data_IF_161999210293
#
_entry.id   IF_161999210293
#
_cell.length_a   1.000
_cell.length_b   1.000
_cell.length_c   1.000
_cell.angle_alpha   90.00
_cell.angle_beta   90.00
_cell.angle_gamma   90.00
#
_symmetry.space_group_name_H-M   'P 1'
#
loop_
_entity.id
_entity.type
_entity.pdbx_description
1 polymer ?
#
# COMPACT_ATOMS: atom_id res chain seq x y z
N UNK A 1 16.14 -8.58 -16.56
CA UNK A 1 15.33 -9.30 -17.23
C UNK A 1 14.27 -9.73 -16.45
N UNK A 2 12.97 -8.73 -16.56
CA UNK A 2 12.10 -8.69 -15.78
C UNK A 2 11.24 -9.19 -15.28
N UNK A 3 11.25 -10.36 -14.77
CA UNK A 3 9.92 -11.57 -14.21
C UNK A 3 9.29 -10.88 -13.26
N UNK A 4 8.63 -9.82 -13.23
CA UNK A 4 7.55 -9.21 -12.46
C UNK A 4 6.79 -8.12 -12.98
N UNK A 5 5.98 -8.74 -14.10
CA UNK A 5 5.50 -7.97 -14.92
C UNK A 5 3.73 -8.55 -15.28
N UNK A 6 3.65 -9.50 -15.02
CA UNK A 6 2.70 -10.55 -15.32
C UNK A 6 1.67 -11.45 -14.44
N UNK A 7 0.54 -11.21 -13.85
CA UNK A 7 0.07 -11.66 -13.24
C UNK A 7 -1.23 -11.98 -13.41
N UNK A 8 -2.11 -12.62 -13.89
CA UNK A 8 -3.51 -12.75 -14.78
C UNK A 8 -4.84 -12.88 -13.23
N UNK A 9 -4.42 -12.73 -12.32
CA UNK A 9 -5.12 -12.51 -11.31
C UNK A 9 -5.69 -11.22 -11.02
N UNK A 10 -5.13 -10.25 -11.30
CA UNK A 10 -5.23 -9.16 -11.29
C UNK A 10 -6.08 -8.46 -11.84
N UNK A 11 -7.38 -8.22 -11.80
CA UNK A 11 -8.52 -7.36 -12.87
C UNK A 11 -7.91 -5.57 -13.04
N UNK A 12 -9.06 -5.41 -14.49
CA UNK A 12 -8.81 -3.69 -14.33
C UNK A 12 -9.40 -3.19 -13.54
N UNK A 13 -8.69 -1.77 -12.71
CA UNK A 13 -9.11 -0.99 -11.84
C UNK A 13 -10.51 -1.11 -11.95
N UNK A 14 -11.29 -0.68 -10.67
CA UNK A 14 -13.18 -0.83 -10.64
C UNK A 14 -13.45 0.52 -10.71
N UNK A 15 -12.47 1.37 -11.06
CA UNK A 15 -12.54 2.92 -10.58
C UNK A 15 -11.72 3.53 -11.86
N UNK A 16 -11.92 4.23 -13.19
CA UNK A 16 -11.03 5.12 -13.90
C UNK A 16 -10.17 4.91 -14.56
N UNK A 17 -9.09 5.61 -14.64
CA UNK A 17 -7.34 5.26 -15.16
C UNK A 17 -6.57 5.77 -14.19
N UNK A 18 -6.84 4.89 -13.38
CA UNK A 18 -5.22 5.01 -12.24
C UNK A 18 -4.19 5.38 -12.73
N UNK A 19 -3.03 6.25 -12.24
CA UNK A 19 -1.99 6.19 -12.57
C UNK A 19 -1.02 4.84 -12.76
N UNK A 20 -0.20 3.95 -13.65
CA UNK A 20 -0.23 2.84 -13.60
C UNK A 20 -0.76 1.82 -14.48
N UNK A 21 -2.27 2.18 -15.00
CA UNK A 21 -2.84 1.56 -15.74
C UNK A 21 -2.65 1.87 -17.37
N UNK A 22 -2.48 1.24 -18.12
CA UNK A 22 -2.28 0.66 -19.39
C UNK A 22 -3.72 0.59 -20.19
N UNK A 23 -4.37 1.93 -20.31
CA UNK A 23 -5.78 2.16 -21.03
C UNK A 23 -5.56 1.18 -22.70
N UNK A 24 -4.44 1.19 -23.28
CA UNK A 24 -4.62 0.96 -24.87
C UNK A 24 -4.31 -0.91 -24.40
N UNK A 25 -3.16 -1.04 -23.47
CA UNK A 25 -3.24 -2.52 -23.27
C UNK A 25 -3.94 -3.51 -22.45
N UNK A 26 -4.83 -2.78 -22.04
CA UNK A 26 -6.23 -3.35 -20.84
C UNK A 26 -5.38 -4.08 -19.73
N UNK A 27 -4.09 -3.29 -19.42
CA UNK A 27 -3.07 -4.10 -18.36
C UNK A 27 -2.86 -2.94 -17.23
N UNK A 28 -2.15 -3.72 -16.09
CA UNK A 28 -1.28 -2.90 -15.25
C UNK A 28 0.59 -2.65 -15.91
N UNK A 29 0.96 -1.21 -15.92
CA UNK A 29 2.81 -1.47 -16.44
C UNK A 29 3.36 -2.38 -15.34
N UNK A 30 2.72 -2.81 -14.06
CA UNK A 30 3.26 -3.86 -13.45
C UNK A 30 2.41 -4.75 -12.38
N UNK A 31 1.71 -5.61 -13.02
CA UNK A 31 1.19 -7.00 -12.53
C UNK A 31 1.03 -7.14 -10.93
N UNK A 32 1.75 -7.89 -10.54
CA UNK A 32 2.99 -7.91 -9.50
C UNK A 32 2.52 -6.58 -8.00
N UNK A 33 2.89 -5.59 -9.16
CA UNK A 33 2.98 -4.35 -8.07
C UNK A 33 1.48 -4.36 -7.98
N UNK A 34 0.67 -4.18 -8.71
CA UNK A 34 -1.08 -4.14 -8.34
C UNK A 34 -1.18 -5.17 -7.56
N UNK A 35 -1.12 -6.83 -7.92
CA UNK A 35 -1.26 -7.54 -6.97
C UNK A 35 -1.17 -7.21 -5.67
N UNK A 36 0.20 -7.14 -5.28
CA UNK A 36 0.56 -6.46 -3.98
C UNK A 36 0.15 -5.21 -3.47
N UNK A 37 -0.55 -4.00 -4.03
CA UNK A 37 -1.39 -3.47 -3.48
C UNK A 37 -2.49 -3.79 -3.33
N UNK A 38 -3.15 -4.92 -3.80
CA UNK A 38 -4.45 -5.55 -3.53
C UNK A 38 -4.89 -6.46 -2.19
N UNK A 39 -3.65 -7.11 -2.01
CA UNK A 39 -3.21 -8.29 -1.09
C UNK A 39 -3.44 -6.77 0.16
N UNK A 40 -1.92 -6.12 0.44
CA UNK A 40 -1.72 -5.14 1.10
C UNK A 40 -2.53 -4.55 1.82
N UNK A 41 -3.24 -3.45 0.92
CA UNK A 41 -4.41 -2.63 1.05
C UNK A 41 -5.60 -3.27 1.87
N UNK A 42 -6.29 -4.31 1.39
CA UNK A 42 -6.85 -5.45 1.95
C UNK A 42 -6.90 -5.59 3.45
N UNK A 43 -6.00 -6.38 3.80
CA UNK A 43 -5.21 -6.86 4.92
C UNK A 43 -4.97 -5.40 5.81
N UNK A 44 -4.19 -4.35 5.65
CA UNK A 44 -3.93 -3.09 6.24
C UNK A 44 -6.01 -2.64 6.47
N UNK A 45 -6.88 -2.95 5.98
CA UNK A 45 -8.32 -2.13 6.29
C UNK A 45 -8.96 -3.34 6.84
N UNK A 46 -8.03 -4.34 7.33
CA UNK A 46 -8.44 -5.62 8.00
C UNK A 46 -8.04 -5.54 9.51
N UNK A 47 -7.09 -4.60 9.71
CA UNK A 47 -6.18 -4.42 10.87
C UNK A 47 -5.05 -5.53 10.83
N UNK A 48 -4.77 -6.34 9.74
CA UNK A 48 -3.99 -7.25 9.60
C UNK A 48 -2.62 -6.80 8.97
N UNK A 49 -2.10 -5.71 10.00
CA UNK A 49 -0.75 -4.98 9.45
C UNK A 49 0.67 -5.08 9.38
N UNK A 50 0.50 -6.06 10.16
CA UNK A 50 2.22 -6.79 9.73
C UNK A 50 2.22 -7.82 8.30
N UNK A 51 1.22 -8.77 7.90
CA UNK A 51 0.56 -8.91 7.08
C UNK A 51 0.70 -8.34 6.06
N UNK A 52 -0.02 -6.93 6.01
CA UNK A 52 0.00 -5.61 4.98
C UNK A 52 1.48 -5.29 4.39
N UNK A 53 2.41 -5.46 5.41
CA UNK A 53 3.62 -4.92 5.43
C UNK A 53 4.51 -5.96 4.89
N UNK A 54 4.68 -7.36 4.94
CA UNK A 54 5.29 -8.45 4.02
C UNK A 54 4.97 -8.00 2.70
N UNK A 55 3.67 -8.24 2.29
CA UNK A 55 2.89 -8.18 0.95
C UNK A 55 3.49 -7.16 0.34
N UNK A 56 3.67 -5.39 1.25
CA UNK A 56 4.19 -4.94 0.34
C UNK A 56 5.93 -4.57 0.20
N UNK A 57 6.21 -5.27 1.31
CA UNK A 57 8.21 -5.31 1.39
C UNK A 57 8.50 -6.49 0.51
N UNK A 58 7.85 -7.70 0.44
CA UNK A 58 8.44 -8.61 -0.85
C UNK A 58 8.10 -7.83 -2.30
N UNK A 59 7.17 -7.09 -2.37
CA UNK A 59 7.22 -6.28 -3.96
C UNK A 59 8.11 -5.56 -3.81
N UNK A 60 8.70 -4.50 -2.88
CA UNK A 60 9.08 -3.42 -2.96
C UNK A 60 11.04 -3.96 -3.67
N UNK A 61 11.28 -5.24 -3.04
CA UNK A 61 12.45 -5.54 -3.27
C UNK A 61 13.01 -5.47 -4.59
N UNK A 62 11.58 -5.90 -5.80
CA UNK A 62 11.91 -5.71 -7.40
C UNK A 62 12.54 -4.96 -7.97
N UNK A 63 12.10 -3.30 -7.44
CA UNK A 63 12.22 -2.22 -8.18
C UNK A 63 13.09 -1.45 -7.96
N UNK A 64 14.65 -1.82 -7.05
CA UNK A 64 15.70 -1.29 -7.08
C UNK A 64 15.36 0.19 -6.32
N UNK A 65 16.53 0.84 -6.69
CA UNK A 65 16.17 2.14 -5.95
C UNK A 65 15.80 3.49 -7.15
N UNK A 66 15.53 4.67 -6.65
CA UNK A 66 15.06 5.76 -7.08
C UNK A 66 13.81 5.68 -8.27
N UNK A 67 13.10 4.69 -8.61
CA UNK A 67 12.07 4.54 -9.09
C UNK A 67 10.65 5.22 -8.98
N UNK A 68 9.69 5.61 -9.13
CA UNK A 68 8.37 5.72 -8.63
C UNK A 68 7.58 4.64 -7.63
N UNK A 69 7.62 3.32 -8.34
CA UNK A 69 7.15 1.91 -8.22
C UNK A 69 8.06 1.63 -6.47
N UNK A 70 9.76 1.97 -6.59
CA UNK A 70 10.17 1.74 -5.40
C UNK A 70 9.58 2.60 -4.08
N UNK A 71 9.68 4.30 -4.86
CA UNK A 71 9.22 4.97 -3.73
C UNK A 71 7.62 4.89 -2.86
N UNK A 72 6.86 4.57 -4.11
CA UNK A 72 5.44 4.23 -3.41
C UNK A 72 5.62 3.15 -2.52
N UNK A 73 6.52 1.84 -3.08
CA UNK A 73 6.32 0.35 -2.13
C UNK A 73 6.71 0.87 -0.95
N UNK A 74 8.12 1.45 -0.69
CA UNK A 74 8.48 1.39 0.69
C UNK A 74 7.60 2.72 1.55
N UNK A 75 7.14 3.44 0.34
CA UNK A 75 6.08 5.05 1.36
C UNK A 75 4.71 3.68 2.35
N UNK A 76 4.35 2.96 1.56
CA UNK A 76 3.30 1.97 2.00
C UNK A 76 3.94 0.77 2.95
N UNK A 77 5.34 0.22 2.95
CA UNK A 77 5.69 -0.69 3.74
C UNK A 77 5.76 0.29 5.17
N UNK A 78 6.09 1.31 4.73
CA UNK A 78 6.07 2.03 6.64
C UNK A 78 4.98 2.87 6.73
N UNK A 79 3.62 2.75 5.98
CA UNK A 79 2.23 3.03 6.18
C UNK A 79 1.71 1.65 7.20
N UNK A 80 2.35 0.40 6.51
CA UNK A 80 1.67 -0.68 7.50
C UNK A 80 2.57 -0.99 8.98
N UNK A 81 3.78 -0.61 8.62
CA UNK A 81 4.63 -0.37 9.84
C UNK A 81 4.38 0.58 10.99
N UNK A 82 3.99 1.58 10.45
CA UNK A 82 3.57 2.88 11.20
C UNK A 82 2.30 2.41 12.29
N UNK A 83 1.25 1.86 11.20
CA UNK A 83 -0.13 1.55 12.10
C UNK A 83 0.05 0.70 12.81
N UNK A 84 0.91 -0.57 12.37
CA UNK A 84 1.12 -1.68 13.32
C UNK A 84 1.90 -1.08 14.92
N UNK A 85 2.88 -0.29 14.90
CA UNK A 85 3.28 0.31 15.76
C UNK A 85 2.41 1.11 17.12
N UNK A 86 0.92 1.94 16.37
CA UNK A 86 0.25 2.15 17.16
C UNK A 86 -0.96 1.23 17.73
N UNK A 87 -0.92 0.45 17.07
CA UNK A 87 -2.54 -0.84 17.16
C UNK A 87 -1.65 -1.76 18.46
N UNK A 88 -0.88 -2.31 17.71
CA UNK A 88 0.15 -3.38 18.83
C UNK A 88 0.85 -3.45 19.80
N UNK A 89 1.82 -2.18 19.67
CA UNK A 89 2.47 -1.68 20.57
C UNK A 89 1.97 -0.63 21.43
N UNK A 90 1.08 0.26 21.33
CA UNK A 90 0.99 1.39 21.71
C UNK A 90 1.78 2.39 21.89
N UNK A 91 2.57 2.26 20.63
CA UNK A 91 3.90 2.95 20.62
C UNK A 91 3.92 4.10 19.66
N UNK A 92 3.00 5.73 19.54
CA UNK A 92 2.83 6.54 18.84
C UNK A 92 4.20 7.41 18.38
N UNK A 93 5.35 7.19 19.13
CA UNK A 93 6.32 7.76 18.67
C UNK A 93 7.06 6.93 17.72
N UNK A 94 6.90 6.20 17.82
CA UNK A 94 7.41 4.67 16.59
C UNK A 94 6.40 4.89 15.40
N UNK A 95 5.12 4.97 15.31
CA UNK A 95 4.57 5.48 14.40
C UNK A 95 4.86 6.57 13.91
N UNK A 96 4.65 7.91 14.72
CA UNK A 96 5.02 9.42 14.31
C UNK A 96 6.47 9.26 13.26
N UNK A 97 7.61 8.35 13.59
CA UNK A 97 8.75 8.73 13.08
C UNK A 97 8.43 7.41 11.80
N UNK A 98 7.89 6.30 11.66
CA UNK A 98 7.46 5.70 10.55
C UNK A 98 6.81 6.51 9.37
N UNK A 99 5.76 7.39 10.01
CA UNK A 99 4.77 7.90 8.89
C UNK A 99 5.71 9.13 8.49
N UNK A 100 6.75 10.18 9.08
CA UNK A 100 7.69 11.00 8.14
C UNK A 100 8.53 10.35 7.16
N UNK A 101 9.29 9.22 7.63
CA UNK A 101 9.27 8.51 6.52
C UNK A 101 8.58 8.03 5.39
N UNK A 102 7.44 7.91 5.48
CA UNK A 102 6.26 7.67 4.43
C UNK A 102 6.26 8.44 3.76
N UNK A 103 5.43 9.40 4.29
CA UNK A 103 5.52 11.05 3.68
C UNK A 103 6.88 11.68 3.30
N UNK A 104 7.97 11.16 3.28
CA UNK A 104 8.90 11.46 2.28
C UNK A 104 9.07 10.39 1.21
N UNK A 105 8.85 9.10 1.36
CA UNK A 105 9.21 8.70 -0.04
C UNK A 105 7.62 8.40 -0.96
N UNK A 106 6.46 8.66 -0.30
CA UNK A 106 5.29 8.79 -1.38
C UNK A 106 5.04 10.84 -1.53
N UNK A 107 6.25 11.20 -1.61
CA UNK A 107 6.78 12.61 -2.17
C UNK A 107 7.05 12.70 -3.65
N UNK A 108 5.84 13.15 -4.13
CA UNK A 108 5.75 12.99 -5.53
C UNK A 108 5.70 11.96 -6.64
N UNK A 109 5.10 10.50 -5.65
CA UNK A 109 4.16 9.77 -6.05
C UNK A 109 2.92 10.63 -6.34
N UNK A 110 2.32 9.83 -7.62
CA UNK A 110 1.02 10.22 -8.45
C UNK A 110 0.24 10.26 -7.34
N UNK A 111 -1.10 10.90 -7.30
CA UNK A 111 -2.16 11.02 -6.32
C UNK A 111 -3.20 9.46 -6.22
N UNK A 112 -3.31 9.36 -7.38
CA UNK A 112 -4.14 7.97 -7.54
C UNK A 112 -3.24 6.41 -7.89
N UNK A 113 -2.16 6.54 -7.38
CA UNK A 113 -0.95 5.02 -8.42
C UNK A 113 -1.86 3.84 -7.65
N UNK A 114 -1.61 3.09 -8.59
CA UNK A 114 -2.26 1.64 -8.73
C UNK A 114 -3.35 1.95 -7.89
N UNK A 115 -4.41 2.72 -7.94
CA UNK A 115 -5.77 2.83 -7.29
C UNK A 115 -5.61 3.43 -5.87
N UNK A 116 -4.98 3.07 -5.38
CA UNK A 116 -4.76 4.00 -3.93
C UNK A 116 -4.89 5.34 -4.14
N UNK A 117 -5.27 5.65 -3.09
CA UNK A 117 -5.79 7.37 -3.13
C UNK A 117 -4.42 8.13 -2.17
N UNK A 118 -3.68 8.25 -2.65
CA UNK A 118 -2.40 8.51 -2.38
C UNK A 118 -2.37 9.87 -1.79
N UNK A 119 -3.08 10.49 -1.85
CA UNK A 119 -3.37 11.99 -1.27
C UNK A 119 -4.22 11.41 -0.13
N UNK A 120 -5.50 10.96 0.07
CA UNK A 120 -6.02 10.73 1.61
C UNK A 120 -5.24 10.36 2.04
N UNK A 121 -4.03 9.39 2.14
CA UNK A 121 -3.12 8.29 2.90
C UNK A 121 -1.85 9.50 3.38
N UNK A 122 -1.18 10.35 2.50
CA UNK A 122 -0.52 11.42 2.75
C UNK A 122 -1.25 12.50 3.94
N UNK A 123 -2.71 12.81 3.57
CA UNK A 123 -3.50 14.10 4.70
C UNK A 123 -3.89 12.89 6.31
N UNK A 124 -3.97 11.73 5.99
CA UNK A 124 -4.51 10.81 6.94
C UNK A 124 -2.93 10.93 8.17
N UNK A 125 -2.31 10.40 7.55
CA UNK A 125 -0.37 10.30 8.38
C UNK A 125 -0.24 11.91 8.51
N UNK A 126 -0.05 12.58 7.58
CA UNK A 126 0.24 14.02 7.99
C UNK A 126 -0.67 14.27 9.77
N UNK A 127 -2.18 14.39 9.61
CA UNK A 127 -2.61 14.62 10.35
C UNK A 127 -2.67 13.47 11.85
N UNK A 128 -2.34 12.17 11.68
CA UNK A 128 -1.94 11.15 12.25
C UNK A 128 -0.61 11.82 13.53
N UNK A 129 0.30 12.66 12.98
CA UNK A 129 1.33 13.00 14.06
C UNK A 129 0.80 13.99 14.98
N UNK A 130 -0.35 14.55 15.10
CA UNK A 130 -1.21 15.02 15.96
C UNK A 130 -2.29 14.21 16.52
N UNK A 131 -2.91 13.46 15.83
CA UNK A 131 -3.87 12.81 16.60
C UNK A 131 -4.02 11.87 15.98
N UNK A 132 -3.46 11.08 16.58
CA UNK A 132 -3.08 9.25 16.30
C UNK A 132 -4.28 8.61 16.16
N UNK A 133 -5.31 8.53 16.92
CA UNK A 133 -6.44 7.75 16.93
C UNK A 133 -7.32 8.29 15.74
N UNK A 134 -6.79 8.81 14.74
CA UNK A 134 -7.47 8.89 13.54
C UNK A 134 -7.30 7.58 12.91
N UNK A 135 -6.21 7.06 13.35
CA UNK A 135 -5.86 5.57 12.95
C UNK A 135 -7.00 4.37 12.41
N UNK A 136 -7.52 4.74 14.10
CA UNK A 136 -8.39 2.96 14.41
C UNK A 136 -9.40 3.29 13.78
N UNK A 137 -10.18 3.71 13.12
CA UNK A 137 -11.06 3.99 12.40
C UNK A 137 -10.71 3.96 10.63
N UNK A 138 -9.45 4.71 9.91
CA UNK A 138 -9.48 4.74 9.10
C UNK A 138 -8.78 3.42 8.09
N UNK A 139 -9.26 3.94 7.14
CA UNK A 139 -8.98 2.66 6.01
C UNK A 139 -8.73 3.28 4.75
N UNK A 140 -7.59 2.88 4.03
CA UNK A 140 -7.46 3.10 2.75
C UNK A 140 -7.88 3.35 1.70
N UNK A 141 -8.32 3.95 0.85
CA UNK A 141 -9.47 3.84 -0.25
C UNK A 141 -8.15 3.42 -1.26
N UNK A 142 -9.57 2.28 -2.32
CA UNK A 142 -8.76 1.39 -3.09
C UNK A 142 -9.38 1.41 -4.24
N UNK A 143 -9.40 2.01 -5.23
CA UNK A 143 -10.31 2.15 -6.48
C UNK A 143 -11.54 2.56 -6.35
N UNK A 144 -12.08 3.80 -5.37
CA UNK A 144 -13.03 4.82 -4.60
C UNK A 144 -13.71 3.66 -4.01
N UNK A 145 -13.08 3.08 -2.62
CA UNK A 145 -13.98 1.89 -2.14
C UNK A 145 -12.72 1.79 -0.97
N UNK A 146 -12.86 0.89 -0.10
CA UNK A 146 -12.16 0.55 0.88
C UNK A 146 -12.45 -0.59 1.24
N UNK A 147 -11.58 -1.71 0.57
CA UNK A 147 -12.14 -3.30 0.71
C UNK A 147 -11.23 -3.28 1.78
N UNK A 148 -12.03 -4.78 2.25
CA UNK A 148 -11.28 -5.64 3.22
C UNK A 148 -10.53 -6.40 2.72
N UNK A 149 -9.70 -7.68 3.90
CA UNK A 149 -9.14 -9.05 3.27
C UNK A 149 -10.11 -9.83 3.44
N UNK A 150 -10.39 -10.61 2.53
CA UNK A 150 -10.25 -12.18 2.80
C UNK A 150 -9.36 -12.80 3.01
N UNK A 151 -10.23 -14.51 2.59
CA UNK A 151 -9.49 -15.31 3.47
C UNK A 151 -8.11 -15.69 2.10
N UNK A 152 -8.37 -15.32 0.92
CA UNK A 152 -6.94 -15.94 0.10
C UNK A 152 -5.86 -14.32 -0.30
N UNK A 153 -6.20 -13.08 0.65
CA UNK A 153 -5.67 -12.71 1.01
C UNK A 153 -4.14 -12.69 2.18
N UNK A 154 -4.68 -13.44 3.28
CA UNK A 154 -4.23 -13.60 4.66
C UNK A 154 -3.22 -15.38 3.70
N UNK A 155 -4.06 -15.90 3.11
CA UNK A 155 -3.11 -17.29 2.50
C UNK A 155 -2.08 -16.70 1.09
N UNK A 156 -2.15 -15.33 0.71
CA UNK A 156 -1.13 -14.86 -0.32
C UNK A 156 0.28 -14.36 0.90
N UNK A 157 0.27 -13.58 2.15
CA UNK A 157 0.88 -14.03 2.78
C UNK A 157 1.45 -14.49 3.55
N UNK A 158 0.87 -15.28 4.14
CA UNK A 158 1.23 -16.60 4.50
C UNK A 158 2.30 -17.77 3.58
N UNK A 159 2.33 -17.24 2.76
CA UNK A 159 3.25 -18.18 1.07
C UNK A 159 4.31 -16.87 1.10
N UNK A 160 4.58 -15.70 1.64
CA UNK A 160 5.82 -14.88 1.64
C UNK A 160 6.76 -15.34 2.63
N UNK A 161 6.23 -15.82 3.62
CA UNK A 161 7.47 -16.30 4.76
C UNK A 161 7.76 -17.30 5.16
#
# INVERSE_FOLDING_TARGET
>A
MDEHTRDDSVGPPAAGAPTGWRCRDERWEHETLRRAVVHGVRLYNSGAYHEAHDCLEAEWYNYGRGSTESAFLHGMVQVAAGAYKHADFENDDGMRSLFETALRYLHGVPADYYGVDVLAVKTTLTNAQTEPTLLDEWRIPLDSTHPTARPQDYSYAEDLD
#
